data_IF_325518607844
#
_entry.id   IF_325518607844
#
_cell.length_a   1.000
_cell.length_b   1.000
_cell.length_c   1.000
_cell.angle_alpha   90.00
_cell.angle_beta   90.00
_cell.angle_gamma   90.00
#
_symmetry.space_group_name_H-M   'P 1'
#
loop_
_entity.id
_entity.type
_entity.pdbx_description
1 polymer ?
#
# COMPACT_ATOMS: atom_id res chain seq x y z
N UNK A 1 -22.57 -3.78 5.30
CA UNK A 1 -21.82 -3.46 4.36
C UNK A 1 -22.86 -1.56 3.64
N UNK A 2 -22.08 -0.77 3.96
CA UNK A 2 -22.79 0.55 3.56
C UNK A 2 -22.48 1.09 2.14
N UNK A 3 -20.53 0.50 1.37
CA UNK A 3 -20.79 0.87 0.24
C UNK A 3 -19.57 -0.30 -0.11
N UNK A 4 -19.82 -0.47 -1.81
CA UNK A 4 -18.57 -0.91 -2.33
C UNK A 4 -17.81 -0.62 -4.14
N UNK A 5 -16.92 -0.97 -4.15
CA UNK A 5 -16.59 -0.41 -4.93
C UNK A 5 -15.91 -2.05 -5.78
N UNK A 6 -16.07 -1.89 -6.90
CA UNK A 6 -15.51 -3.06 -8.25
C UNK A 6 -14.07 -2.86 -9.04
N UNK A 7 -13.24 -3.33 -8.73
CA UNK A 7 -11.31 -3.09 -9.12
C UNK A 7 -11.19 -4.58 -9.98
N UNK A 8 -10.29 -3.89 -10.79
CA UNK A 8 -9.34 -4.68 -11.25
C UNK A 8 -8.28 -4.73 -11.00
N UNK A 9 -7.82 -5.72 -10.32
CA UNK A 9 -6.90 -5.65 -9.41
C UNK A 9 -5.61 -6.91 -9.57
N UNK A 10 -4.40 -6.39 -10.52
CA UNK A 10 -3.73 -7.19 -11.36
C UNK A 10 -2.41 -7.12 -10.91
N UNK A 11 -1.53 -8.21 -10.69
CA UNK A 11 0.11 -8.10 -10.26
C UNK A 11 0.76 -8.11 -11.20
N UNK A 12 1.60 -6.84 -11.45
CA UNK A 12 2.76 -7.08 -12.62
C UNK A 12 3.79 -6.90 -12.11
N UNK A 13 5.17 -7.56 -12.72
CA UNK A 13 6.42 -7.16 -12.54
C UNK A 13 7.26 -5.90 -13.13
N UNK A 14 7.95 -4.76 -12.23
CA UNK A 14 8.75 -3.79 -12.79
C UNK A 14 10.12 -4.54 -13.01
N UNK A 15 10.74 -4.41 -14.11
CA UNK A 15 11.87 -5.17 -14.50
C UNK A 15 12.95 -4.44 -15.05
N UNK A 16 13.77 -3.48 -14.36
CA UNK A 16 14.20 -1.98 -14.26
C UNK A 16 15.78 -3.05 -14.53
N UNK A 17 16.97 -2.54 -15.15
CA UNK A 17 18.29 -3.16 -15.24
C UNK A 17 19.05 -2.69 -13.69
N UNK A 18 19.50 -3.72 -13.00
CA UNK A 18 20.32 -3.68 -11.66
C UNK A 18 19.19 -3.13 -10.56
N UNK A 19 17.77 -3.76 -10.70
CA UNK A 19 16.94 -3.46 -9.59
C UNK A 19 16.46 -4.72 -9.94
N UNK A 20 16.31 -5.47 -8.30
CA UNK A 20 15.19 -7.06 -8.42
C UNK A 20 13.97 -6.64 -8.53
N UNK A 21 13.64 -7.05 -9.44
CA UNK A 21 11.92 -8.16 -9.83
C UNK A 21 11.53 -7.29 -8.50
N UNK A 22 10.39 -6.39 -8.92
CA UNK A 22 9.62 -5.95 -7.89
C UNK A 22 7.90 -6.37 -8.23
N UNK A 23 7.37 -6.86 -7.59
CA UNK A 23 5.79 -6.81 -7.89
C UNK A 23 5.12 -5.76 -7.84
N UNK A 24 4.41 -5.18 -8.89
CA UNK A 24 3.69 -3.88 -9.16
C UNK A 24 2.14 -4.15 -9.50
N UNK A 25 1.29 -3.75 -8.21
CA UNK A 25 -0.09 -3.89 -8.19
C UNK A 25 -0.72 -2.86 -9.62
N UNK A 26 -0.88 -3.24 -10.29
CA UNK A 26 -2.48 -2.44 -11.28
C UNK A 26 -3.59 -2.50 -10.68
N UNK A 27 -4.34 -1.38 -10.51
CA UNK A 27 -5.56 -0.94 -9.80
C UNK A 27 -6.55 -0.12 -10.29
N UNK A 28 -7.52 -0.22 -11.39
CA UNK A 28 -8.37 0.14 -12.00
C UNK A 28 -9.68 0.16 -11.58
N UNK A 29 -10.29 0.91 -11.00
CA UNK A 29 -11.81 1.02 -9.98
C UNK A 29 -12.79 1.09 -10.91
N UNK A 30 -13.92 0.50 -11.54
CA UNK A 30 -14.82 0.50 -12.57
C UNK A 30 -15.59 2.04 -12.72
N UNK A 31 -16.02 2.28 -11.10
CA UNK A 31 -16.29 3.50 -10.86
C UNK A 31 -15.56 4.52 -10.63
N UNK A 32 -14.11 4.78 -11.28
CA UNK A 32 -13.05 5.75 -10.57
C UNK A 32 -13.50 7.09 -10.03
N UNK A 33 -14.51 7.89 -10.20
CA UNK A 33 -15.63 8.65 -9.48
C UNK A 33 -15.82 8.68 -7.56
N UNK A 34 -16.01 6.99 -7.50
CA UNK A 34 -16.15 6.39 -6.65
C UNK A 34 -14.69 6.21 -5.61
N UNK A 35 -13.75 6.07 -6.17
CA UNK A 35 -12.88 5.71 -5.90
C UNK A 35 -12.39 6.52 -4.65
N UNK A 36 -12.07 8.04 -4.74
CA UNK A 36 -12.11 8.43 -3.41
C UNK A 36 -12.68 8.59 -1.84
N UNK A 37 -13.29 7.75 -1.86
CA UNK A 37 -14.67 7.43 -0.88
C UNK A 37 -13.59 5.70 0.01
N UNK A 38 -12.87 5.14 -1.12
CA UNK A 38 -12.25 3.97 -0.70
C UNK A 38 -10.73 4.46 -0.27
N UNK A 39 -9.91 5.03 -1.28
CA UNK A 39 -8.41 4.84 -1.70
C UNK A 39 -8.39 6.83 -1.85
N UNK A 40 -7.48 7.18 -0.73
CA UNK A 40 -6.89 8.87 -0.85
C UNK A 40 -6.14 8.87 -2.04
N UNK A 41 -5.60 9.12 -3.22
CA UNK A 41 -4.62 9.52 -4.12
C UNK A 41 -4.77 11.00 -3.83
N UNK A 42 -3.50 11.75 -3.31
CA UNK A 42 -2.88 13.06 -3.23
C UNK A 42 -1.31 13.04 -3.41
N UNK A 43 -1.18 13.87 -3.26
CA UNK A 43 0.49 14.62 -3.53
C UNK A 43 0.76 14.55 -2.12
N UNK A 44 1.98 14.05 -1.54
CA UNK A 44 2.83 14.23 0.00
C UNK A 44 3.18 15.67 0.13
N UNK A 45 3.55 16.37 -1.06
CA UNK A 45 4.04 17.55 -0.29
C UNK A 45 2.15 18.53 -0.24
N UNK A 46 1.94 18.49 -1.64
CA UNK A 46 1.15 19.98 -1.37
C UNK A 46 -0.39 19.62 -0.81
N UNK A 47 -0.38 18.04 -0.63
CA UNK A 47 -1.78 17.36 0.30
C UNK A 47 -2.80 17.59 -0.98
N UNK A 48 -2.61 18.17 -1.83
CA UNK A 48 -3.88 18.12 -2.70
C UNK A 48 -4.32 16.71 -3.37
N UNK A 49 -5.71 17.04 -3.40
CA UNK A 49 -6.06 15.02 -4.16
C UNK A 49 -6.01 15.14 -5.55
N UNK A 50 -5.50 13.99 -6.14
CA UNK A 50 -5.15 13.31 -7.24
C UNK A 50 -6.13 12.53 -7.82
N UNK A 51 -7.07 13.42 -8.94
CA UNK A 51 -7.89 12.63 -9.70
C UNK A 51 -7.12 11.21 -10.75
N UNK A 52 -8.00 10.19 -11.00
CA UNK A 52 -7.88 9.68 -12.32
C UNK A 52 -8.61 10.41 -13.66
N UNK A 53 -7.41 10.35 -14.37
CA UNK A 53 -7.64 10.90 -16.14
C UNK A 53 -7.38 9.70 -16.83
N UNK A 54 -7.93 9.78 -17.86
CA UNK A 54 -7.28 8.82 -19.18
C UNK A 54 -5.62 9.38 -20.29
N UNK A 55 -5.31 10.45 -19.25
CA UNK A 55 -4.00 10.98 -20.02
C UNK A 55 -3.27 10.15 -19.43
N UNK A 56 -2.95 9.22 -17.94
CA UNK A 56 -2.02 8.30 -17.39
C UNK A 56 -2.19 7.62 -16.24
N UNK A 57 -1.68 7.25 -15.57
CA UNK A 57 -1.24 6.53 -14.74
C UNK A 57 -0.88 7.31 -13.51
N UNK A 58 -1.88 6.85 -12.39
CA UNK A 58 -0.91 7.46 -10.68
C UNK A 58 -0.53 6.94 -10.54
N UNK A 59 0.79 6.67 -9.80
CA UNK A 59 1.98 5.55 -9.21
C UNK A 59 2.31 5.88 -8.06
N UNK A 60 2.47 5.06 -7.29
CA UNK A 60 3.08 5.43 -5.76
C UNK A 60 4.16 6.10 -5.87
N UNK A 61 4.57 6.52 -5.00
CA UNK A 61 5.92 7.58 -5.06
C UNK A 61 7.39 6.68 -4.76
N UNK A 62 7.20 5.09 -4.00
CA UNK A 62 8.26 4.38 -3.91
C UNK A 62 8.36 3.23 -5.29
N UNK A 63 7.80 3.52 -6.10
CA UNK A 63 7.31 2.98 -7.19
C UNK A 63 8.39 3.78 -8.29
N UNK A 64 7.82 5.17 -8.42
CA UNK A 64 8.77 6.38 -8.88
C UNK A 64 9.64 6.46 -8.97
N UNK A 65 10.11 6.10 -7.41
CA UNK A 65 11.53 6.53 -7.29
C UNK A 65 12.68 5.49 -7.62
N UNK A 66 11.61 3.88 -7.57
CA UNK A 66 12.64 2.55 -7.65
C UNK A 66 12.38 2.73 -9.25
N UNK A 67 11.42 3.23 -9.94
CA UNK A 67 11.44 3.12 -11.70
C UNK A 67 12.32 4.34 -12.28
N UNK A 68 13.09 5.43 -11.31
CA UNK A 68 13.15 6.55 -11.45
C UNK A 68 12.81 7.46 -13.03
N UNK A 69 11.30 7.38 -12.93
CA UNK A 69 10.23 8.25 -13.34
C UNK A 69 9.69 9.26 -12.93
N UNK A 70 8.72 9.77 -13.17
CA UNK A 70 7.54 10.69 -12.88
C UNK A 70 6.75 11.12 -13.47
N UNK A 71 5.60 12.44 -13.22
CA UNK A 71 4.27 12.89 -14.49
C UNK A 71 5.71 13.24 -15.70
N UNK A 72 4.75 12.78 -17.24
CA UNK A 72 5.20 13.04 -18.52
C UNK A 72 5.95 11.54 -18.68
N UNK A 73 6.66 11.09 -17.87
CA UNK A 73 7.35 9.97 -18.60
C UNK A 73 6.31 8.93 -18.55
N UNK A 74 7.01 7.56 -18.84
CA UNK A 74 6.18 6.18 -19.30
C UNK A 74 7.21 5.15 -17.74
N UNK A 75 6.21 3.89 -17.16
CA UNK A 75 6.75 2.87 -16.58
C UNK A 75 6.62 2.02 -17.69
N UNK A 76 7.62 1.21 -17.81
CA UNK A 76 7.01 -0.39 -18.05
C UNK A 76 6.99 -1.89 -17.09
N UNK A 77 6.36 -2.43 -17.18
CA UNK A 77 5.54 -3.36 -16.46
C UNK A 77 5.81 -4.65 -17.77
N UNK A 78 5.60 -5.65 -17.00
CA UNK A 78 5.12 -6.98 -17.79
C UNK A 78 4.90 -7.76 -16.86
N UNK A 79 3.63 -8.92 -17.00
CA UNK A 79 3.42 -9.99 -17.31
C UNK A 79 4.39 -11.36 -16.69
N UNK A 80 3.56 -12.18 -16.08
CA UNK A 80 4.57 -13.58 -16.12
C UNK A 80 4.66 -14.35 -17.85
N UNK A 81 4.33 -13.59 -18.54
CA UNK A 81 3.99 -14.28 -19.76
C UNK A 81 5.33 -13.73 -20.81
N UNK A 82 5.61 -12.76 -20.02
CA UNK A 82 6.95 -11.79 -20.47
C UNK A 82 6.22 -10.83 -21.67
N UNK A 83 5.16 -10.74 -21.68
CA UNK A 83 4.55 -9.59 -22.52
C UNK A 83 4.64 -8.41 -21.54
N UNK A 84 5.29 -6.88 -22.19
CA UNK A 84 5.82 -5.38 -21.67
C UNK A 84 4.51 -4.72 -22.05
N UNK A 85 4.10 -3.89 -20.99
CA UNK A 85 3.14 -2.56 -21.31
C UNK A 85 3.70 -1.40 -20.89
N UNK A 86 3.59 -0.34 -21.57
CA UNK A 86 3.90 0.92 -21.34
C UNK A 86 3.17 1.50 -21.06
N UNK A 87 2.81 2.83 -19.23
CA UNK A 87 1.89 3.22 -18.79
C UNK A 87 2.59 4.39 -18.99
N UNK A 88 1.75 5.01 -19.33
CA UNK A 88 2.12 6.47 -19.63
C UNK A 88 1.90 7.21 -17.95
N UNK A 89 2.82 8.14 -17.65
CA UNK A 89 2.40 8.74 -15.95
C UNK A 89 1.91 10.29 -15.75
N UNK A 90 0.59 10.26 -15.02
CA UNK A 90 0.02 11.59 -15.12
C UNK A 90 0.42 12.28 -13.79
N UNK A 91 0.33 11.31 -12.70
CA UNK A 91 1.15 11.90 -11.42
C UNK A 91 1.64 11.13 -10.45
N UNK A 92 1.85 11.17 -9.27
CA UNK A 92 2.92 10.43 -8.57
C UNK A 92 2.21 10.37 -7.10
N UNK A 93 1.69 9.42 -6.44
CA UNK A 93 1.05 9.80 -5.19
C UNK A 93 1.32 9.10 -3.78
N UNK A 94 1.21 9.80 -2.53
CA UNK A 94 1.76 9.31 -1.49
C UNK A 94 1.32 7.57 -0.99
N UNK A 95 1.99 6.87 -0.97
CA UNK A 95 1.59 6.00 -0.44
C UNK A 95 3.16 4.89 0.04
N UNK A 96 2.95 4.40 0.32
CA UNK A 96 4.25 3.62 1.87
C UNK A 96 4.08 2.33 1.48
N UNK A 97 3.41 1.85 1.26
CA UNK A 97 3.25 0.37 0.73
C UNK A 97 3.25 -0.50 -0.41
N UNK A 98 3.41 -1.53 -0.34
CA UNK A 98 3.18 -2.12 -1.90
C UNK A 98 4.21 -0.90 -3.41
N UNK A 99 3.36 -1.40 -4.41
CA UNK A 99 4.13 -0.51 -5.39
C UNK A 99 2.60 -0.73 -6.41
N UNK A 100 2.07 0.55 -6.09
CA UNK A 100 0.93 0.75 -7.04
C UNK A 100 0.59 1.35 -8.02
N UNK A 101 0.01 1.07 -9.38
CA UNK A 101 -0.46 2.06 -10.64
C UNK A 101 -2.03 2.34 -10.50
N UNK A 102 -2.45 3.35 -10.40
CA UNK A 102 -3.86 3.27 -10.71
C UNK A 102 -4.47 4.02 -12.07
N UNK A 103 -5.42 3.42 -12.79
CA UNK A 103 -5.98 3.61 -13.85
C UNK A 103 -6.98 3.88 -14.00
N UNK A 104 -7.77 4.56 -14.81
CA UNK A 104 -9.35 4.26 -15.08
C UNK A 104 -9.59 2.87 -15.85
N UNK A 105 -10.71 2.97 -15.96
CA UNK A 105 -10.97 1.43 -16.65
C UNK A 105 -10.59 1.62 -18.33
N UNK A 106 -10.94 3.26 -18.89
CA UNK A 106 -10.65 3.21 -20.22
C UNK A 106 -9.15 2.94 -20.72
N UNK A 107 -8.41 3.76 -19.60
CA UNK A 107 -7.07 3.60 -20.14
C UNK A 107 -6.47 2.39 -19.60
N UNK A 108 -6.55 1.74 -18.68
CA UNK A 108 -6.73 -0.05 -18.36
C UNK A 108 -7.05 -1.01 -19.77
N UNK A 109 -7.87 -0.60 -20.64
CA UNK A 109 -8.92 -0.98 -21.26
C UNK A 109 -7.66 -0.92 -22.64
N UNK A 110 -7.72 0.05 -22.99
CA UNK A 110 -6.41 0.90 -24.08
C UNK A 110 -4.88 -0.17 -24.32
N UNK A 111 -4.90 0.36 -22.48
CA UNK A 111 -2.68 -0.25 -22.31
C UNK A 111 -2.95 -1.52 -22.59
N UNK A 112 -3.79 -3.03 -21.74
CA UNK A 112 -3.77 -3.95 -22.03
C UNK A 112 -4.55 -4.82 -22.74
N UNK A 113 -5.60 -4.17 -23.53
CA UNK A 113 -5.96 -4.74 -24.75
C UNK A 113 -7.32 -5.77 -24.30
N UNK A 114 -7.86 -5.80 -23.01
CA UNK A 114 -8.49 -6.27 -23.02
C UNK A 114 -9.63 -5.50 -21.77
N UNK A 115 -10.88 -6.11 -21.63
CA UNK A 115 -11.78 -5.47 -20.99
C UNK A 115 -11.65 -4.99 -19.79
N UNK A 116 -11.78 -4.43 -18.48
CA UNK A 116 -11.53 -4.09 -17.32
C UNK A 116 -12.79 -5.25 -16.17
N UNK A 117 -12.72 -6.82 -16.19
CA UNK A 117 -13.22 -7.41 -16.13
C UNK A 117 -12.97 -7.15 -14.44
N UNK A 118 -13.80 -6.82 -13.05
CA UNK A 118 -13.59 -6.68 -11.68
C UNK A 118 -12.72 -8.01 -10.96
N UNK A 119 -11.69 -8.00 -10.48
CA UNK A 119 -11.35 -9.12 -10.12
C UNK A 119 -11.40 -9.07 -8.67
N UNK A 120 -11.80 -8.06 -7.44
CA UNK A 120 -11.58 -7.47 -6.55
C UNK A 120 -12.95 -6.68 -6.21
N UNK A 121 -13.45 -6.57 -4.88
CA UNK A 121 -14.38 -5.81 -4.28
C UNK A 121 -14.26 -5.25 -3.12
N UNK A 122 -13.98 -4.17 -3.18
CA UNK A 122 -13.79 -3.13 -1.60
C UNK A 122 -15.11 -2.92 -1.03
N UNK A 123 -15.25 -2.91 -0.13
CA UNK A 123 -15.90 -3.11 0.91
C UNK A 123 -16.14 -1.92 2.01
N UNK A 124 -17.38 -0.76 2.65
CA UNK A 124 -16.82 0.01 3.39
C UNK A 124 -18.47 -0.77 4.43
N UNK A 125 -17.79 -0.71 5.23
CA UNK A 125 -19.28 -1.54 6.92
C UNK A 125 -18.85 -0.98 8.13
N UNK A 126 -19.80 -0.19 8.01
CA UNK A 126 -19.92 0.26 10.18
C UNK A 126 -20.39 -0.55 10.91
N UNK A 127 -18.90 -1.84 11.01
CA UNK A 127 -19.73 -3.04 11.78
C UNK A 127 -18.22 -3.13 12.86
N UNK A 128 -19.11 -3.78 13.92
CA UNK A 128 -17.99 -3.87 15.52
C UNK A 128 -16.67 -4.80 14.55
N UNK A 129 -15.32 -4.95 15.24
CA UNK A 129 -14.55 -5.91 14.78
C UNK A 129 -14.90 -7.40 15.20
N UNK A 130 -15.82 -7.72 15.68
CA UNK A 130 -16.12 -9.14 16.48
C UNK A 130 -17.11 -9.69 14.94
N UNK A 131 -17.54 -8.53 14.31
CA UNK A 131 -18.11 -9.18 12.96
C UNK A 131 -17.36 -9.39 11.90
N UNK A 132 -16.07 -8.91 11.31
CA UNK A 132 -14.74 -9.16 10.44
C UNK A 132 -14.55 -10.96 10.36
N UNK A 133 -14.95 -11.25 11.88
CA UNK A 133 -14.33 -12.77 11.68
C UNK A 133 -15.56 -13.82 11.53
N UNK A 134 -16.68 -13.25 11.69
CA UNK A 134 -17.75 -14.53 11.15
C UNK A 134 -18.10 -14.02 9.54
N UNK A 135 -17.92 -12.70 8.95
CA UNK A 135 -18.18 -12.42 7.69
C UNK A 135 -17.21 -12.80 7.31
N UNK A 136 -15.78 -12.66 7.41
CA UNK A 136 -14.63 -13.08 6.33
C UNK A 136 -14.88 -14.53 6.69
N UNK A 137 -14.89 -15.21 7.77
CA UNK A 137 -15.39 -16.55 7.51
C UNK A 137 -16.59 -17.46 6.15
N UNK A 138 -17.36 -16.67 6.86
CA UNK A 138 -18.73 -16.68 6.02
C UNK A 138 -18.34 -16.46 4.40
N UNK A 139 -17.87 -15.41 3.93
CA UNK A 139 -17.39 -14.96 2.68
C UNK A 139 -16.25 -16.00 2.19
N UNK A 140 -15.12 -16.50 2.96
CA UNK A 140 -14.54 -17.38 2.65
C UNK A 140 -14.96 -18.68 2.20
N UNK A 141 -16.23 -19.02 2.37
CA UNK A 141 -16.83 -20.53 2.20
C UNK A 141 -17.30 -19.92 0.62
N UNK A 142 -17.65 -19.21 0.39
CA UNK A 142 -17.75 -18.74 -0.94
C UNK A 142 -16.95 -19.79 -2.20
N UNK A 143 -17.09 -19.94 -3.34
CA UNK A 143 -16.01 -20.61 -4.63
C UNK A 143 -15.47 -20.00 -4.74
N UNK A 144 -15.93 -18.28 -5.09
CA UNK A 144 -15.50 -17.91 -5.92
C UNK A 144 -14.31 -16.59 -5.20
N UNK A 145 -14.55 -16.63 -4.05
CA UNK A 145 -13.89 -15.84 -2.89
C UNK A 145 -12.53 -16.33 -2.77
N UNK A 146 -11.33 -16.04 -3.27
CA UNK A 146 -9.85 -16.76 -3.12
C UNK A 146 -9.25 -15.67 -2.00
N UNK A 147 -9.74 -14.60 -1.49
CA UNK A 147 -8.77 -14.26 -0.22
C UNK A 147 -9.85 -13.13 0.45
N UNK A 148 -10.03 -12.85 1.78
CA UNK A 148 -10.75 -11.49 2.14
C UNK A 148 -9.28 -10.74 3.09
N UNK A 149 -9.55 -9.47 3.07
CA UNK A 149 -8.19 -9.02 3.68
C UNK A 149 -9.63 -7.38 4.64
N UNK A 150 -9.01 -7.92 5.72
CA UNK A 150 -9.37 -6.47 6.40
C UNK A 150 -8.66 -5.66 6.74
N UNK A 151 -8.77 -4.31 6.20
CA UNK A 151 -7.48 -3.20 6.81
C UNK A 151 -7.32 -2.65 8.03
N UNK A 152 -8.38 -2.39 8.34
CA UNK A 152 -8.48 -2.05 9.84
C UNK A 152 -7.20 -3.20 11.18
N UNK A 153 -7.31 -4.57 10.73
CA UNK A 153 -6.57 -5.69 11.07
C UNK A 153 -5.15 -5.31 10.60
N UNK A 154 -5.01 -4.70 9.69
CA UNK A 154 -3.67 -4.53 9.78
C UNK A 154 -2.87 -3.22 9.78
N UNK A 155 -3.95 -2.37 10.10
CA UNK A 155 -3.21 -1.29 11.00
C UNK A 155 -2.96 -1.89 12.44
N UNK A 156 -4.01 -2.31 13.15
CA UNK A 156 -3.65 -2.86 13.97
C UNK A 156 -2.43 -3.49 14.80
N UNK A 157 -2.27 -4.60 13.88
CA UNK A 157 -1.04 -5.38 13.86
C UNK A 157 0.17 -4.36 13.43
N UNK A 158 0.12 -3.42 12.81
CA UNK A 158 1.50 -2.22 13.00
C UNK A 158 1.56 -1.68 14.29
N UNK A 159 0.51 -1.06 14.57
CA UNK A 159 0.48 -0.70 15.92
C UNK A 159 0.96 -1.55 17.02
N UNK A 160 0.31 -2.68 16.98
CA UNK A 160 0.79 -3.90 18.46
C UNK A 160 2.18 -3.87 17.91
N UNK A 161 2.96 -4.23 16.77
CA UNK A 161 4.75 -4.25 16.77
C UNK A 161 5.18 -3.38 16.41
N UNK A 162 4.70 -1.82 16.65
CA UNK A 162 5.20 -0.32 17.02
C UNK A 162 5.21 -0.10 18.41
N UNK A 163 4.11 -0.86 19.19
CA UNK A 163 4.41 -0.99 20.76
C UNK A 163 5.35 -1.44 21.70
N UNK A 164 5.59 -2.43 20.83
CA UNK A 164 6.65 -3.47 21.46
C UNK A 164 7.99 -2.88 21.05
N UNK A 165 8.17 -1.99 20.69
CA UNK A 165 9.34 -1.31 20.52
C UNK A 165 9.43 0.11 21.38
N UNK A 166 8.41 0.22 22.24
CA UNK A 166 8.25 1.04 23.26
C UNK A 166 9.22 0.43 24.48
N UNK A 167 8.33 -0.84 24.80
CA UNK A 167 9.29 -1.81 25.62
C UNK A 167 10.51 -1.53 25.26
N UNK A 168 11.02 -2.32 24.52
CA UNK A 168 11.99 -2.26 24.53
C UNK A 168 13.19 -0.87 24.52
N UNK A 169 12.65 0.26 24.11
CA UNK A 169 13.03 1.50 24.17
C UNK A 169 13.21 1.95 25.83
N UNK A 170 12.24 1.54 26.16
CA UNK A 170 12.23 1.85 27.76
C UNK A 170 13.18 0.74 28.75
N UNK A 171 12.89 -0.40 28.74
CA UNK A 171 14.55 -1.34 28.80
C UNK A 171 15.69 -0.91 28.47
N UNK A 172 16.42 -0.27 27.80
CA UNK A 172 17.31 0.39 27.26
C UNK A 172 17.69 1.20 27.73
N UNK A 173 16.63 2.28 27.97
CA UNK A 173 16.67 3.71 29.21
C UNK A 173 16.75 3.48 30.64
N UNK A 174 16.49 2.52 30.84
CA UNK A 174 16.57 1.64 32.26
C UNK A 174 17.90 1.31 32.44
N UNK A 175 18.11 0.36 31.58
CA UNK A 175 19.62 -0.23 31.57
C UNK A 175 21.14 0.80 31.88
N UNK A 176 20.36 1.81 30.92
CA UNK A 176 21.65 2.63 30.77
C UNK A 176 21.39 3.85 31.88
N UNK A 177 20.77 3.97 32.40
CA UNK A 177 20.35 4.99 33.83
C UNK A 177 20.91 4.10 34.83
N UNK A 178 20.91 3.09 35.35
CA UNK A 178 20.74 1.48 36.00
C UNK A 178 22.65 2.00 36.24
N UNK A 179 23.47 1.51 34.40
CA UNK A 179 25.08 1.81 34.57
C UNK A 179 25.55 2.77 34.75
N UNK A 180 24.93 4.03 34.50
CA UNK A 180 25.68 5.50 34.68
C UNK A 180 25.13 5.79 35.85
N UNK A 181 24.14 5.53 37.07
CA UNK A 181 24.41 5.28 38.78
C UNK A 181 25.63 4.63 39.12
N UNK A 182 25.66 3.13 38.36
CA UNK A 182 26.65 2.13 39.18
C UNK A 182 28.44 2.84 38.70
N UNK A 183 28.39 3.63 37.67
CA UNK A 183 29.77 4.38 37.52
C UNK A 183 29.89 5.66 38.16
N UNK A 184 28.69 6.07 38.23
CA UNK A 184 29.12 7.59 39.40
C UNK A 184 29.15 7.24 40.69
N UNK A 185 28.13 6.69 41.58
CA UNK A 185 28.47 5.46 42.68
C UNK A 185 30.31 5.33 42.91
N UNK A 186 30.19 4.47 42.11
CA UNK A 186 31.93 3.93 41.95
C UNK A 186 32.70 5.23 41.89
N UNK A 187 32.68 6.07 40.83
CA UNK A 187 34.11 7.67 40.82
C UNK A 187 33.65 8.02 42.48
N UNK A 188 32.33 8.20 43.02
CA UNK A 188 32.15 9.02 44.05
C UNK A 188 33.11 7.95 45.25
N UNK A 189 33.27 6.91 45.51
CA UNK A 189 33.49 6.15 46.27
C UNK A 189 35.10 6.07 46.63
N UNK A 190 35.45 6.18 44.89
CA UNK A 190 37.13 5.94 45.28
C UNK A 190 37.64 7.67 45.48
N UNK A 191 37.00 8.63 45.58
CA UNK A 191 37.29 10.05 45.99
C UNK A 191 37.19 10.29 47.50
N UNK A 192 36.69 9.34 48.11
CA UNK A 192 36.61 9.62 49.40
C UNK A 192 38.05 8.34 50.52
#
# INVERSE_FOLDING_TARGET
>A
ITDHLKVVQESYKLDKKGVNLQNVTVFAPLESENLPDFVSLRDRITQEPIVLTDEGAVISEKLANLADVGPGDSIEIRNDEMQTYQIPIQAVTENYVNHYIYLTPSLYEEIFIQAAEPTTDLLLFDEPESWERSFGSEVMGEQAVALVTFINSVDRSFAETLGSLDVVTLVLIVSAASLAFVVLYSLTNINV
#
